data_IF_204781355624
#
_entry.id   IF_204781355624
#
_cell.length_a   1.000
_cell.length_b   1.000
_cell.length_c   1.000
_cell.angle_alpha   90.00
_cell.angle_beta   90.00
_cell.angle_gamma   90.00
#
_symmetry.space_group_name_H-M   'P 1'
#
loop_
_entity.id
_entity.type
_entity.pdbx_description
1 polymer ?
#
# COMPACT_ATOMS: atom_id res chain seq x y z
N UNK A 1 -13.88 16.91 -14.53
CA UNK A 1 -13.82 15.21 -14.77
C UNK A 1 -12.55 15.08 -14.45
N UNK A 2 -13.00 14.21 -13.04
CA UNK A 2 -12.11 13.03 -12.68
C UNK A 2 -11.85 14.32 -11.24
N UNK A 3 -10.19 14.04 -10.36
CA UNK A 3 -9.67 14.85 -9.38
C UNK A 3 -8.37 14.72 -9.72
N UNK A 4 -7.74 15.72 -8.93
CA UNK A 4 -6.06 16.32 -8.82
C UNK A 4 -5.52 16.28 -10.52
N UNK A 5 -6.50 17.63 -10.98
CA UNK A 5 -5.85 17.68 -12.31
C UNK A 5 -6.19 16.93 -13.43
N UNK A 6 -7.32 15.40 -13.22
CA UNK A 6 -8.14 14.80 -14.14
C UNK A 6 -6.66 13.97 -14.90
N UNK A 7 -5.58 13.31 -13.97
CA UNK A 7 -5.16 12.40 -14.38
C UNK A 7 -5.43 11.45 -13.62
N UNK A 8 -5.18 10.37 -13.92
CA UNK A 8 -5.30 8.90 -13.49
C UNK A 8 -4.49 8.68 -12.61
N UNK A 9 -3.07 8.89 -12.54
CA UNK A 9 -2.30 8.66 -11.36
C UNK A 9 -2.62 9.86 -9.78
N UNK A 10 -3.88 10.85 -10.54
CA UNK A 10 -3.53 12.06 -9.30
C UNK A 10 -5.70 12.12 -9.21
N UNK A 11 -6.11 11.15 -9.97
CA UNK A 11 -7.72 11.67 -9.68
C UNK A 11 -7.90 10.26 -9.05
N UNK A 12 -7.72 10.33 -7.13
CA UNK A 12 -7.68 9.50 -6.31
C UNK A 12 -8.72 10.20 -5.11
N UNK A 13 -9.38 9.25 -4.62
CA UNK A 13 -10.29 9.95 -2.87
C UNK A 13 -9.39 8.76 -2.11
N UNK A 14 -9.39 9.12 -0.35
CA UNK A 14 -8.66 8.37 0.20
C UNK A 14 -10.12 8.38 1.34
N UNK A 15 -10.60 7.58 2.15
CA UNK A 15 -11.79 7.56 3.36
C UNK A 15 -11.00 6.99 4.33
N UNK A 16 -10.19 7.86 5.69
CA UNK A 16 -9.92 7.56 6.99
C UNK A 16 -10.77 7.60 8.02
N UNK A 17 -10.75 6.37 8.95
CA UNK A 17 -11.56 5.92 10.17
C UNK A 17 -10.92 5.91 11.04
N UNK A 18 -10.83 6.32 12.27
CA UNK A 18 -10.13 4.74 13.20
C UNK A 18 -11.05 3.94 13.59
N UNK A 19 -9.61 2.21 13.65
CA UNK A 19 -10.29 1.44 13.29
C UNK A 19 -11.41 0.75 14.50
N UNK A 20 -12.30 -0.24 14.21
CA UNK A 20 -12.85 -0.68 15.43
C UNK A 20 -12.15 -2.42 15.55
N UNK A 21 -11.73 -2.79 14.73
CA UNK A 21 -11.10 -3.75 14.63
C UNK A 21 -9.71 -4.03 16.01
N UNK A 22 -9.63 -5.23 15.95
CA UNK A 22 -8.75 -5.23 17.13
C UNK A 22 -7.68 -5.64 16.26
N UNK A 23 -6.45 -4.71 17.18
CA UNK A 23 -4.97 -5.09 16.61
C UNK A 23 -4.65 -4.47 15.58
N UNK A 24 -5.85 -3.25 14.77
CA UNK A 24 -5.68 -2.13 14.16
C UNK A 24 -6.25 -0.81 14.16
N UNK A 25 -5.40 0.46 14.22
CA UNK A 25 -5.55 1.64 14.63
C UNK A 25 -6.45 2.62 13.38
N UNK A 26 -6.36 2.31 12.21
CA UNK A 26 -6.92 2.75 11.39
C UNK A 26 -7.53 2.01 10.10
N UNK A 27 -8.64 2.53 9.34
CA UNK A 27 -9.65 1.70 8.53
C UNK A 27 -9.30 2.97 7.22
N UNK A 28 -8.82 2.27 6.18
CA UNK A 28 -8.65 2.86 4.83
C UNK A 28 -8.84 2.46 4.23
N UNK A 29 -10.23 3.10 3.26
CA UNK A 29 -10.65 3.09 2.20
C UNK A 29 -10.39 4.04 0.74
N UNK A 30 -9.95 3.05 -0.21
CA UNK A 30 -9.24 4.08 -2.02
C UNK A 30 -10.20 3.78 -2.87
N UNK A 31 -10.43 4.98 -3.00
CA UNK A 31 -11.32 4.95 -4.45
C UNK A 31 -10.49 5.88 -5.50
N UNK A 32 -10.67 4.67 -6.68
CA UNK A 32 -10.03 5.70 -7.93
C UNK A 32 -10.79 6.34 -8.43
N UNK A 33 -10.69 7.24 -8.53
CA UNK A 33 -11.87 8.05 -9.17
C UNK A 33 -11.81 8.64 -11.14
N UNK A 34 -12.83 7.99 -11.67
CA UNK A 34 -12.71 7.88 -13.17
C UNK A 34 -12.59 9.20 -13.77
N UNK A 35 -11.91 9.54 -14.92
CA UNK A 35 -11.96 10.84 -15.39
C UNK A 35 -12.70 11.01 -16.12
N UNK A 36 -13.50 9.73 -16.81
CA UNK A 36 -14.38 10.08 -17.74
C UNK A 36 -15.66 10.14 -17.73
N UNK A 37 -16.12 9.17 -16.31
CA UNK A 37 -17.08 9.02 -15.68
C UNK A 37 -17.48 9.23 -14.36
N UNK A 38 -18.76 9.38 -13.90
CA UNK A 38 -19.05 9.89 -12.77
C UNK A 38 -19.33 8.77 -11.75
N UNK A 39 -18.13 7.71 -11.77
CA UNK A 39 -17.91 5.97 -11.11
C UNK A 39 -16.60 6.70 -10.02
N UNK A 40 -16.21 5.89 -9.06
CA UNK A 40 -15.34 6.07 -8.30
C UNK A 40 -15.46 3.96 -8.23
N UNK A 41 -13.85 3.64 -8.51
CA UNK A 41 -13.84 2.28 -8.49
C UNK A 41 -12.88 2.25 -7.20
N UNK A 42 -13.75 1.08 -6.41
CA UNK A 42 -13.27 0.69 -5.07
C UNK A 42 -13.20 -0.53 -5.15
N UNK A 43 -12.14 -1.42 -6.14
CA UNK A 43 -12.05 -2.75 -5.96
C UNK A 43 -10.69 -2.87 -5.56
N UNK A 44 -9.67 -1.65 -5.79
CA UNK A 44 -7.87 -1.84 -5.30
C UNK A 44 -7.90 -1.36 -4.43
N UNK A 45 -6.30 -1.46 -4.43
CA UNK A 45 -5.55 -0.65 -3.57
C UNK A 45 -4.69 0.13 -4.30
N UNK A 46 -4.14 1.30 -3.44
CA UNK A 46 -2.96 2.27 -3.81
C UNK A 46 -1.88 2.09 -2.90
N UNK A 47 -0.73 1.51 -3.48
CA UNK A 47 0.86 1.18 -2.60
C UNK A 47 1.30 3.03 -2.50
N UNK A 48 1.22 3.69 -3.12
CA UNK A 48 1.29 4.88 -3.11
C UNK A 48 0.87 5.64 -2.21
N UNK A 49 -0.60 5.45 -2.11
CA UNK A 49 -1.05 6.83 -0.51
C UNK A 49 -1.21 6.02 0.13
N UNK A 50 -0.82 4.93 0.41
CA UNK A 50 -0.55 3.88 1.75
C UNK A 50 0.35 4.58 2.47
N UNK A 51 1.34 5.25 1.89
CA UNK A 51 2.63 5.91 2.45
C UNK A 51 1.73 7.13 2.97
N UNK A 52 0.90 7.46 2.80
CA UNK A 52 0.23 8.82 3.18
C UNK A 52 -0.65 8.57 4.48
N UNK A 53 -1.45 6.86 4.61
CA UNK A 53 -2.46 7.18 5.41
C UNK A 53 -1.96 7.02 7.11
N UNK A 54 -0.70 6.80 7.24
CA UNK A 54 0.11 7.04 8.66
C UNK A 54 0.40 8.36 9.06
N UNK A 55 0.68 8.88 8.53
CA UNK A 55 1.09 10.44 8.72
C UNK A 55 0.08 10.97 8.60
N UNK A 56 -1.30 10.97 7.78
CA UNK A 56 -2.75 11.40 7.92
C UNK A 56 -3.69 11.24 9.23
N UNK A 57 -2.74 10.10 9.28
CA UNK A 57 -3.96 9.65 10.86
C UNK A 57 -3.48 9.56 12.31
N UNK A 58 -2.27 10.47 11.97
CA UNK A 58 -1.55 11.46 13.09
C UNK A 58 -2.30 12.37 13.25
N UNK A 59 -2.05 12.95 11.64
CA UNK A 59 -2.29 14.67 12.00
C UNK A 59 -3.95 15.06 12.01
N UNK A 60 -4.84 13.81 12.03
CA UNK A 60 -6.12 13.61 11.85
C UNK A 60 -6.52 13.93 13.20
N UNK A 61 -5.21 13.42 14.53
CA UNK A 61 -5.79 12.77 15.41
C UNK A 61 -7.03 11.50 15.55
N UNK A 62 -6.65 10.54 14.85
CA UNK A 62 -6.98 9.17 14.57
C UNK A 62 -6.04 8.02 15.35
N UNK A 63 -4.93 8.38 15.51
CA UNK A 63 -3.89 7.67 17.18
C UNK A 63 -4.15 8.18 18.16
N UNK A 64 -4.44 7.01 19.06
CA UNK A 64 -4.25 7.88 20.68
C UNK A 64 -2.70 8.39 20.79
N UNK A 65 -3.47 9.26 21.40
CA UNK A 65 -1.82 10.29 21.94
C UNK A 65 -0.92 9.71 22.87
N UNK A 66 -1.21 8.61 23.34
CA UNK A 66 -0.65 8.14 24.58
C UNK A 66 0.38 7.31 23.64
N UNK A 67 0.08 7.01 22.31
CA UNK A 67 1.24 6.31 21.91
C UNK A 67 2.11 6.98 21.00
N UNK A 68 1.72 8.28 20.38
CA UNK A 68 2.60 9.05 19.94
C UNK A 68 4.38 9.30 20.84
N UNK A 69 4.99 8.95 20.18
CA UNK A 69 6.72 9.15 20.66
C UNK A 69 7.24 10.86 20.21
N UNK A 70 7.91 11.00 21.37
CA UNK A 70 8.51 12.52 21.19
C UNK A 70 9.71 12.67 20.15
N UNK A 71 10.40 10.96 19.97
CA UNK A 71 11.40 10.93 19.13
C UNK A 71 11.28 9.48 18.18
N UNK A 72 11.65 9.10 17.03
CA UNK A 72 12.20 7.49 16.87
C UNK A 72 10.62 7.57 15.89
N UNK A 73 9.86 6.33 15.88
CA UNK A 73 9.18 5.96 14.71
C UNK A 73 8.05 5.07 15.40
N UNK A 74 6.88 5.76 14.84
CA UNK A 74 5.44 5.16 15.12
C UNK A 74 4.75 4.19 14.34
N UNK A 75 4.92 3.09 14.68
CA UNK A 75 4.45 2.02 13.40
C UNK A 75 2.57 2.11 13.70
N UNK A 76 1.87 2.07 12.51
CA UNK A 76 0.09 2.32 12.42
C UNK A 76 -0.31 1.52 11.90
N UNK A 77 -0.95 0.51 12.79
CA UNK A 77 -1.12 -0.54 12.00
C UNK A 77 -2.98 -0.04 11.53
N UNK A 78 -2.54 -0.63 9.92
CA UNK A 78 -3.62 0.28 8.81
C UNK A 78 -4.50 -0.96 8.38
N UNK A 79 -5.48 -1.09 8.51
CA UNK A 79 -6.54 -2.19 7.41
C UNK A 79 -6.86 -1.33 6.31
N UNK A 80 -6.33 -2.25 5.24
CA UNK A 80 -7.02 -1.62 4.20
C UNK A 80 -8.32 -2.70 4.29
N UNK A 81 -9.18 -1.73 3.41
CA UNK A 81 -10.72 -2.34 3.62
C UNK A 81 -11.43 -2.67 2.22
N UNK A 82 -10.43 -2.26 0.83
CA UNK A 82 -10.62 -2.79 -0.21
C UNK A 82 -10.66 -4.21 -0.51
N UNK A 83 -9.38 -4.74 -0.21
CA UNK A 83 -8.63 -6.21 -0.18
C UNK A 83 -8.56 -6.78 1.08
N UNK A 84 -8.67 -6.29 2.47
CA UNK A 84 -9.12 -6.73 3.69
C UNK A 84 -7.63 -7.08 3.96
N UNK A 85 -6.67 -6.65 3.57
CA UNK A 85 -5.53 -6.71 4.21
C UNK A 85 -5.05 -5.59 5.26
N UNK A 86 -3.84 -6.25 6.21
CA UNK A 86 -3.28 -5.17 7.17
C UNK A 86 -2.11 -4.95 5.74
N UNK A 87 -1.91 -3.24 6.30
CA UNK A 87 -0.37 -2.38 6.08
C UNK A 87 -0.02 -1.93 7.65
N UNK A 88 1.65 -1.86 7.32
CA UNK A 88 1.95 -1.45 8.64
C UNK A 88 2.74 -0.30 8.47
N UNK A 89 2.50 0.98 8.54
CA UNK A 89 3.50 2.54 8.32
C UNK A 89 3.92 2.49 9.47
N UNK A 90 5.23 2.36 9.14
CA UNK A 90 7.04 3.16 9.71
C UNK A 90 6.82 4.09 9.71
N UNK A 91 6.32 5.25 10.59
CA UNK A 91 6.22 6.96 10.24
C UNK A 91 7.03 7.42 11.73
N UNK A 92 8.04 8.29 10.65
CA UNK A 92 8.99 9.22 11.67
C UNK A 92 8.52 9.93 12.43
N UNK A 93 8.83 9.88 14.00
CA UNK A 93 8.53 11.36 14.48
C UNK A 93 9.49 12.09 15.14
N UNK A 94 9.41 13.42 15.53
CA UNK A 94 9.80 14.41 15.81
C UNK A 94 9.07 15.15 16.91
N UNK A 95 9.71 15.66 17.90
CA UNK A 95 9.14 16.33 18.89
C UNK A 95 7.33 16.12 18.57
N UNK A 96 7.34 14.95 18.94
CA UNK A 96 5.54 14.19 19.24
C UNK A 96 4.89 14.24 17.28
N UNK A 97 5.61 15.15 16.86
CA UNK A 97 4.85 15.58 15.29
C UNK A 97 5.45 14.48 13.98
N UNK A 98 4.91 14.23 13.15
CA UNK A 98 5.35 13.80 11.86
C UNK A 98 6.21 14.50 11.64
N UNK A 99 7.82 13.02 11.49
CA UNK A 99 8.72 14.28 10.48
C UNK A 99 8.63 14.02 8.92
N UNK A 100 8.33 15.12 8.69
CA UNK A 100 8.53 15.61 6.75
C UNK A 100 9.52 15.57 6.39
N UNK A 101 10.80 16.23 7.04
CA UNK A 101 11.94 16.05 6.54
C UNK A 101 12.95 15.32 6.20
N UNK A 102 13.58 15.01 5.34
CA UNK A 102 15.09 14.06 5.81
C UNK A 102 15.85 13.97 4.64
N UNK A 103 16.46 12.85 4.19
CA UNK A 103 17.79 13.06 3.30
C UNK A 103 17.09 11.67 2.45
N UNK A 104 15.94 10.97 2.56
CA UNK A 104 15.95 9.95 1.18
C UNK A 104 15.26 10.01 0.44
N UNK A 105 15.77 9.68 -0.57
CA UNK A 105 15.72 10.09 -1.76
C UNK A 105 14.94 9.09 -2.66
N UNK A 106 13.80 9.37 -3.29
CA UNK A 106 13.18 8.15 -4.17
C UNK A 106 13.05 8.22 -5.43
N UNK A 107 13.00 7.46 -6.34
CA UNK A 107 13.62 8.24 -8.04
C UNK A 107 12.09 8.36 -8.46
N UNK A 108 12.26 9.47 -9.02
CA UNK A 108 11.56 10.23 -9.86
C UNK A 108 10.25 11.37 -9.18
N UNK A 109 10.81 11.46 -7.94
CA UNK A 109 10.37 12.49 -6.78
C UNK A 109 11.44 14.00 -6.49
N UNK A 110 10.78 14.69 -6.58
CA UNK A 110 12.16 16.03 -7.25
C UNK A 110 12.71 16.36 -5.94
N UNK A 111 12.30 15.95 -4.67
CA UNK A 111 12.68 16.37 -3.25
C UNK A 111 12.59 15.30 -2.28
N UNK A 112 14.35 14.94 -1.83
CA UNK A 112 14.37 14.47 -0.56
C UNK A 112 13.57 14.61 1.08
N UNK A 113 12.78 13.61 1.66
CA UNK A 113 12.00 13.51 2.64
C UNK A 113 12.20 12.76 3.51
N UNK A 114 11.45 12.67 4.66
CA UNK A 114 12.01 11.49 5.68
C UNK A 114 11.06 10.24 4.46
N UNK A 115 11.65 9.04 4.92
CA UNK A 115 10.89 7.72 4.60
C UNK A 115 10.11 7.15 5.67
N UNK A 116 8.49 6.97 4.99
CA UNK A 116 8.05 5.87 5.30
C UNK A 116 7.89 5.03 5.13
N UNK A 117 8.22 3.63 5.86
CA UNK A 117 8.56 2.43 5.17
C UNK A 117 7.39 1.78 5.54
N UNK A 118 6.62 1.31 4.53
CA UNK A 118 5.40 0.03 4.33
C UNK A 118 5.59 -1.55 4.47
N UNK A 119 5.52 -2.02 5.32
CA UNK A 119 4.97 -3.26 5.34
C UNK A 119 3.51 -3.80 5.16
N UNK A 120 3.41 -4.74 4.12
CA UNK A 120 1.85 -5.14 3.50
C UNK A 120 2.00 -6.72 3.81
N UNK A 121 1.33 -6.81 5.25
CA UNK A 121 1.42 -8.12 5.56
C UNK A 121 0.05 -9.47 4.71
N UNK A 122 1.12 -10.19 4.49
CA UNK A 122 0.28 -11.58 4.03
C UNK A 122 -0.05 -11.38 2.50
N UNK A 123 0.68 -10.76 1.54
CA UNK A 123 0.35 -9.94 0.31
C UNK A 123 -0.28 -11.18 -0.80
N UNK A 124 0.29 -12.09 -0.46
CA UNK A 124 -0.56 -13.73 -1.15
C UNK A 124 -1.44 -13.89 -0.57
N UNK A 125 -2.71 -14.18 -1.15
CA UNK A 125 -4.06 -15.06 -0.56
C UNK A 125 -3.70 -16.71 -0.67
N UNK A 126 -3.83 -17.35 0.62
CA UNK A 126 -3.73 -18.55 0.73
C UNK A 126 -5.55 -19.25 0.65
N UNK A 127 -6.27 -19.35 -0.25
CA UNK A 127 -7.16 -20.22 -0.76
C UNK A 127 -8.49 -19.94 0.07
N UNK A 128 -9.64 -18.34 -0.23
CA UNK A 128 -10.25 -18.32 -0.08
C UNK A 128 -11.22 -18.88 -1.45
N UNK A 129 -10.27 -19.08 -2.44
CA UNK A 129 -11.14 -19.42 -3.79
C UNK A 129 -11.24 -18.20 -4.64
N UNK A 130 -11.13 -16.94 -4.05
CA UNK A 130 -11.90 -15.47 -4.95
C UNK A 130 -10.84 -15.32 -6.31
N UNK A 131 -11.40 -15.14 -7.12
CA UNK A 131 -10.41 -14.76 -8.52
C UNK A 131 -9.51 -13.87 -8.43
N UNK A 132 -7.79 -14.13 -8.14
CA UNK A 132 -6.71 -13.53 -8.02
C UNK A 132 -5.88 -14.29 -6.41
N UNK A 133 -6.66 -14.58 -5.64
CA UNK A 133 -5.91 -15.71 -4.30
C UNK A 133 -5.35 -16.40 -5.22
N UNK A 134 -4.32 -16.60 -4.35
CA UNK A 134 -3.20 -17.71 -4.77
C UNK A 134 -2.49 -17.92 -3.88
N UNK A 135 -1.32 -18.54 -3.85
CA UNK A 135 -0.02 -18.83 -2.80
C UNK A 135 0.75 -17.99 -4.03
N UNK A 136 2.16 -17.70 -3.28
CA UNK A 136 3.01 -16.92 -3.23
C UNK A 136 3.99 -17.07 -4.30
N UNK A 137 3.78 -18.21 -4.45
CA UNK A 137 4.70 -19.27 -5.70
C UNK A 137 3.35 -20.34 -6.85
N UNK A 138 2.57 -19.43 -7.81
CA UNK A 138 1.61 -20.10 -8.07
C UNK A 138 1.26 -21.57 -8.92
N UNK A 139 3.30 -21.88 -9.47
CA UNK A 139 3.64 -22.87 -9.84
C UNK A 139 4.10 -24.29 -8.99
N UNK A 140 3.96 -23.66 -7.97
CA UNK A 140 4.70 -24.27 -6.68
C UNK A 140 6.60 -24.28 -6.69
N UNK A 141 6.76 -24.00 -7.46
CA UNK A 141 8.41 -23.73 -7.50
C UNK A 141 8.80 -21.40 -7.74
N UNK A 142 9.75 -21.80 -6.56
CA UNK A 142 11.06 -20.88 -6.90
C UNK A 142 11.23 -20.34 -8.12
N UNK A 143 11.61 -21.22 -9.27
CA UNK A 143 12.00 -20.70 -10.30
C UNK A 143 11.40 -21.96 -10.72
N UNK A 144 11.03 -21.19 -12.37
CA UNK A 144 10.70 -22.33 -13.22
C UNK A 144 11.59 -22.20 -14.48
N UNK A 145 11.22 -23.12 -15.94
CA UNK A 145 12.20 -22.77 -16.97
C UNK A 145 10.71 -22.51 -17.93
N UNK A 146 10.48 -21.21 -18.77
CA UNK A 146 9.53 -20.61 -19.56
C UNK A 146 10.37 -21.39 -20.98
N UNK A 147 9.48 -21.59 -21.38
CA UNK A 147 9.43 -21.92 -22.80
C UNK A 147 8.77 -21.19 -24.09
N UNK A 148 10.12 -20.52 -24.52
CA UNK A 148 9.24 -19.58 -25.77
C UNK A 148 9.76 -20.67 -27.13
N UNK A 149 8.74 -20.62 -27.88
CA UNK A 149 9.05 -21.18 -29.63
C UNK A 149 10.23 -20.45 -29.84
N UNK A 150 11.20 -21.13 -30.82
CA UNK A 150 12.44 -20.30 -31.44
C UNK A 150 13.42 -20.04 -30.24
N UNK A 151 13.32 -19.74 -29.42
CA UNK A 151 14.18 -18.92 -28.00
C UNK A 151 14.99 -20.45 -27.28
N UNK A 152 16.11 -19.85 -26.87
CA UNK A 152 16.64 -20.46 -25.67
C UNK A 152 15.63 -20.54 -24.25
N UNK A 153 15.35 -22.14 -23.78
CA UNK A 153 14.67 -21.94 -22.53
C UNK A 153 15.08 -20.88 -21.64
N UNK A 154 14.12 -20.46 -21.02
CA UNK A 154 14.46 -19.29 -19.98
C UNK A 154 14.00 -19.48 -18.73
N UNK A 155 15.11 -19.29 -17.68
CA UNK A 155 14.44 -19.07 -16.28
C UNK A 155 13.64 -17.72 -16.08
N UNK A 156 12.26 -18.20 -14.99
CA UNK A 156 11.38 -16.77 -14.67
C UNK A 156 10.86 -17.37 -12.98
N UNK A 157 10.62 -16.89 -12.64
CA UNK A 157 9.98 -16.54 -11.22
C UNK A 157 8.23 -15.96 -11.46
N UNK A 158 7.29 -17.37 -11.26
CA UNK A 158 5.47 -16.77 -11.08
C UNK A 158 5.68 -16.33 -9.76
N UNK A 159 4.90 -15.05 -9.46
CA UNK A 159 5.57 -14.52 -8.29
C UNK A 159 3.76 -13.87 -8.04
N UNK A 160 3.05 -14.69 -7.23
CA UNK A 160 1.62 -13.46 -6.24
C UNK A 160 2.24 -12.79 -5.04
N UNK A 161 2.09 -11.48 -5.22
CA UNK A 161 2.88 -11.07 -3.71
C UNK A 161 2.18 -9.54 -3.98
N UNK A 162 0.82 -9.35 -3.94
CA UNK A 162 -0.19 -8.43 -4.56
C UNK A 162 -0.48 -8.32 -5.65
N UNK A 163 0.37 -8.21 -6.74
CA UNK A 163 -0.14 -7.93 -8.54
C UNK A 163 0.65 -9.13 -8.92
N UNK A 164 0.02 -9.86 -9.33
CA UNK A 164 1.10 -11.02 -10.19
C UNK A 164 1.95 -10.66 -11.20
N UNK A 165 2.92 -11.25 -10.76
CA UNK A 165 4.44 -10.65 -11.73
C UNK A 165 5.02 -11.84 -12.64
N UNK A 166 5.52 -11.64 -13.30
CA UNK A 166 6.93 -12.92 -14.03
C UNK A 166 7.90 -12.18 -13.87
N UNK A 167 8.99 -12.17 -13.40
CA UNK A 167 10.83 -11.82 -13.32
C UNK A 167 11.48 -12.96 -14.09
#
# INVERSE_FOLDING_TARGET
>A
DGMGNASSSTSKAVILSRSTRPGHDVDYLFGQVSIDLPVVDWSGNCGNLSAAVGPCAIHMGLIDAARIPEHGTLAVRIWQANIGKTIVAHVPMTDGQVQETGDFALDGVAFAAAEVALEFLDPADEGDGSEGGGTMFPTGNVVDTFHVPGENPLPATFINAGIPTIF
#
